data_IF_567704152975
#
_entry.id   IF_567704152975
#
_cell.length_a   1.000
_cell.length_b   1.000
_cell.length_c   1.000
_cell.angle_alpha   90.00
_cell.angle_beta   90.00
_cell.angle_gamma   90.00
#
_symmetry.space_group_name_H-M   'P 1'
#
loop_
_entity.id
_entity.type
_entity.pdbx_description
1 polymer ?
#
# COMPACT_ATOMS: atom_id res chain seq x y z
N UNK A 1 15.08 -54.30 -56.86
CA UNK A 1 13.96 -53.13 -57.30
C UNK A 1 14.32 -51.92 -55.93
N UNK A 2 15.23 -51.14 -56.25
CA UNK A 2 15.39 -50.02 -56.59
C UNK A 2 15.06 -48.75 -56.72
N UNK A 3 15.17 -47.76 -56.81
CA UNK A 3 15.26 -46.45 -55.59
C UNK A 3 14.86 -45.48 -56.76
N UNK A 4 14.44 -44.00 -55.70
CA UNK A 4 14.86 -42.35 -55.72
C UNK A 4 15.47 -41.84 -57.05
N UNK A 5 15.04 -40.45 -58.03
CA UNK A 5 15.77 -39.36 -57.13
C UNK A 5 15.04 -38.36 -56.81
N UNK A 6 15.27 -37.13 -56.25
CA UNK A 6 16.59 -36.46 -55.79
C UNK A 6 16.88 -35.26 -56.89
N UNK A 7 17.45 -34.03 -55.85
CA UNK A 7 17.05 -32.26 -56.25
C UNK A 7 17.74 -32.04 -57.00
N UNK A 8 17.98 -30.37 -57.46
CA UNK A 8 18.47 -29.66 -56.92
C UNK A 8 17.82 -27.90 -56.95
N UNK A 9 18.20 -26.54 -56.15
CA UNK A 9 19.39 -26.30 -56.24
C UNK A 9 19.13 -24.93 -55.65
N UNK A 10 19.96 -23.82 -55.10
CA UNK A 10 19.63 -22.67 -54.89
C UNK A 10 20.59 -21.70 -55.97
N UNK A 11 20.75 -20.25 -56.11
CA UNK A 11 21.46 -19.58 -55.92
C UNK A 11 21.04 -18.13 -55.72
N UNK A 12 22.15 -17.25 -54.66
CA UNK A 12 22.28 -16.25 -54.05
C UNK A 12 22.04 -15.03 -54.32
N UNK A 13 21.44 -14.02 -53.77
CA UNK A 13 21.94 -12.25 -54.25
C UNK A 13 21.75 -11.65 -55.44
N UNK A 14 21.98 -10.36 -55.20
CA UNK A 14 22.23 -9.37 -54.80
C UNK A 14 22.09 -8.22 -54.05
N UNK A 15 22.53 -7.51 -53.04
CA UNK A 15 22.27 -6.10 -52.49
C UNK A 15 22.01 -5.32 -53.81
N UNK A 16 21.21 -4.22 -53.16
CA UNK A 16 21.40 -2.45 -53.79
C UNK A 16 21.52 -1.57 -52.90
N UNK A 17 22.32 -0.94 -52.36
CA UNK A 17 22.46 0.22 -51.61
C UNK A 17 21.82 1.74 -51.98
N UNK A 18 21.08 2.45 -51.24
CA UNK A 18 21.32 3.69 -50.71
C UNK A 18 20.73 4.53 -52.01
N UNK A 19 19.96 5.72 -50.88
CA UNK A 19 19.77 6.92 -51.41
C UNK A 19 18.43 7.26 -51.60
N UNK A 20 17.21 7.90 -51.08
CA UNK A 20 17.18 9.21 -51.49
C UNK A 20 15.88 9.62 -50.83
N UNK A 21 15.38 10.68 -50.66
CA UNK A 21 15.23 11.65 -49.53
C UNK A 21 13.00 12.44 -49.48
N UNK A 22 12.59 11.93 -48.27
CA UNK A 22 11.73 12.91 -47.85
C UNK A 22 10.38 12.42 -48.47
N UNK A 23 9.28 13.50 -47.78
CA UNK A 23 8.96 14.38 -47.34
C UNK A 23 7.85 13.84 -46.03
N UNK A 24 8.22 14.84 -44.68
CA UNK A 24 7.31 14.54 -44.10
C UNK A 24 5.88 14.48 -44.12
N UNK A 25 4.84 14.57 -43.12
CA UNK A 25 3.56 14.97 -42.53
C UNK A 25 3.11 14.28 -41.46
N UNK A 26 2.53 15.39 -40.45
CA UNK A 26 3.04 15.40 -39.09
C UNK A 26 1.97 14.53 -37.83
N UNK A 27 2.52 13.78 -36.86
CA UNK A 27 1.76 13.54 -35.56
C UNK A 27 1.05 14.39 -35.05
N UNK A 28 -0.05 14.61 -34.31
CA UNK A 28 -0.26 15.49 -33.58
C UNK A 28 0.03 15.42 -32.44
N UNK A 29 0.65 16.95 -31.30
CA UNK A 29 0.75 17.07 -30.44
C UNK A 29 -0.41 17.00 -29.10
N UNK A 30 0.21 15.73 -28.20
CA UNK A 30 -0.89 15.69 -27.00
C UNK A 30 -0.62 17.13 -25.97
N UNK A 31 -2.08 17.36 -25.67
CA UNK A 31 -1.95 18.44 -24.81
C UNK A 31 -0.76 18.69 -23.12
N UNK A 32 -0.26 19.65 -22.96
CA UNK A 32 0.11 19.24 -21.43
C UNK A 32 -0.99 19.85 -20.92
N UNK A 33 -1.39 18.80 -19.51
CA UNK A 33 -1.96 19.05 -18.44
C UNK A 33 -1.58 20.02 -17.78
N UNK A 34 -2.41 20.84 -17.38
CA UNK A 34 -2.10 22.18 -16.67
C UNK A 34 -2.60 21.75 -15.00
N UNK A 35 -2.11 21.75 -14.40
CA UNK A 35 -1.97 21.34 -12.80
C UNK A 35 -0.87 21.52 -11.85
N UNK A 36 -0.18 22.59 -11.89
CA UNK A 36 1.19 23.32 -11.36
C UNK A 36 0.45 24.93 -11.16
N UNK A 37 -0.13 25.18 -10.34
CA UNK A 37 0.13 26.97 -10.37
C UNK A 37 0.47 27.17 -8.56
N UNK A 38 2.04 27.00 -8.39
CA UNK A 38 2.39 27.52 -6.80
C UNK A 38 1.95 28.81 -6.56
N UNK A 39 1.33 29.67 -5.70
CA UNK A 39 1.27 30.37 -5.41
C UNK A 39 2.17 31.39 -4.59
N UNK A 40 2.60 32.49 -4.92
CA UNK A 40 3.52 33.08 -4.20
C UNK A 40 2.47 33.57 -2.80
N UNK A 41 3.99 33.73 -1.69
CA UNK A 41 2.93 34.98 -0.63
C UNK A 41 3.94 36.16 -0.76
N UNK A 42 3.06 37.64 -0.70
CA UNK A 42 3.30 38.72 -0.35
C UNK A 42 2.45 39.43 0.50
N UNK A 43 2.96 40.07 1.42
CA UNK A 43 2.59 40.81 2.59
C UNK A 43 2.28 41.89 2.49
N UNK A 44 0.76 42.66 3.00
CA UNK A 44 1.14 43.97 3.65
C UNK A 44 -0.42 44.86 3.12
N UNK A 45 -1.10 45.00 4.49
CA UNK A 45 -1.87 46.62 4.52
C UNK A 45 -3.32 46.66 3.96
N UNK A 46 -4.36 46.55 4.94
CA UNK A 46 -5.61 47.40 4.47
C UNK A 46 -5.36 48.55 5.25
N UNK A 47 -6.43 49.72 4.88
CA UNK A 47 -7.80 49.54 5.00
C UNK A 47 -8.94 50.56 4.46
N UNK A 48 -10.29 50.15 4.23
CA UNK A 48 -11.33 50.87 3.74
C UNK A 48 -11.81 51.33 2.63
N UNK A 49 -13.33 51.26 1.92
CA UNK A 49 -14.49 51.20 2.72
C UNK A 49 -15.27 51.81 1.28
N UNK A 50 -16.95 51.77 1.48
CA UNK A 50 -17.85 50.90 0.61
C UNK A 50 -18.69 51.28 -0.62
N UNK A 51 -19.57 50.75 -1.34
CA UNK A 51 -20.65 51.53 -1.27
C UNK A 51 -21.40 51.00 -2.27
N UNK A 52 -22.91 50.18 -1.91
CA UNK A 52 -23.54 49.37 -2.97
C UNK A 52 -24.15 50.55 -4.08
N UNK A 53 -24.76 50.14 -5.02
CA UNK A 53 -25.84 50.22 -5.78
C UNK A 53 -26.04 49.67 -7.42
N UNK A 54 -26.67 48.91 -7.61
CA UNK A 54 -27.91 48.73 -8.91
C UNK A 54 -27.18 49.71 -10.00
N UNK A 55 -27.38 49.03 -11.03
CA UNK A 55 -27.68 49.10 -12.79
C UNK A 55 -27.99 48.56 -13.82
N UNK A 56 -29.43 48.43 -14.33
CA UNK A 56 -30.05 47.98 -15.37
C UNK A 56 -29.16 47.89 -16.54
N UNK A 57 -29.75 47.02 -17.32
CA UNK A 57 -29.19 46.57 -18.88
C UNK A 57 -30.27 46.87 -19.60
N UNK A 58 -30.08 47.47 -20.85
CA UNK A 58 -30.12 46.34 -22.02
C UNK A 58 -29.28 46.17 -23.27
N UNK A 59 -28.46 45.98 -24.08
CA UNK A 59 -29.15 45.44 -25.20
C UNK A 59 -28.09 44.54 -26.26
N UNK A 60 -28.79 43.72 -26.89
CA UNK A 60 -27.49 43.27 -28.01
C UNK A 60 -27.80 42.24 -28.80
N UNK A 61 -28.50 41.70 -29.45
CA UNK A 61 -29.07 40.12 -30.06
C UNK A 61 -28.06 39.89 -30.80
N UNK A 62 -27.41 38.66 -31.10
CA UNK A 62 -27.64 37.46 -32.59
C UNK A 62 -27.59 35.92 -31.91
N UNK A 63 -28.72 35.69 -32.20
CA UNK A 63 -28.31 33.95 -33.45
C UNK A 63 -28.14 32.87 -32.90
N UNK A 64 -28.61 31.68 -32.79
CA UNK A 64 -28.60 30.77 -33.17
C UNK A 64 -28.78 29.09 -32.11
N UNK A 65 -29.65 28.41 -32.52
CA UNK A 65 -29.62 27.16 -32.31
C UNK A 65 -31.00 26.41 -32.19
N UNK A 66 -31.87 25.33 -32.79
CA UNK A 66 -32.88 24.57 -32.74
C UNK A 66 -33.18 24.10 -31.75
N UNK A 67 -34.27 23.33 -31.17
CA UNK A 67 -35.07 23.33 -30.10
C UNK A 67 -35.18 21.91 -29.28
N UNK A 68 -34.52 21.50 -28.25
CA UNK A 68 -34.96 20.03 -28.03
C UNK A 68 -36.27 20.30 -27.30
N UNK A 69 -37.36 18.55 -27.02
CA UNK A 69 -38.88 19.02 -26.59
C UNK A 69 -39.03 19.08 -25.41
N UNK A 70 -40.00 20.00 -24.54
CA UNK A 70 -40.26 19.67 -23.09
C UNK A 70 -40.97 18.82 -22.57
N UNK A 71 -40.92 18.83 -20.96
CA UNK A 71 -41.20 18.02 -20.40
C UNK A 71 -43.19 18.40 -20.17
N UNK A 72 -43.16 17.00 -19.75
CA UNK A 72 -44.77 16.76 -19.37
C UNK A 72 -44.89 17.54 -18.34
N UNK A 73 -45.81 18.70 -18.05
CA UNK A 73 -46.60 19.13 -16.78
C UNK A 73 -48.23 18.60 -17.00
N UNK A 74 -49.12 18.44 -15.77
CA UNK A 74 -50.25 18.71 -15.54
C UNK A 74 -50.94 17.34 -15.23
N UNK A 75 -51.68 17.07 -13.46
CA UNK A 75 -51.95 18.17 -12.87
C UNK A 75 -53.13 17.44 -12.45
N UNK A 76 -53.21 17.98 -11.12
CA UNK A 76 -54.56 18.47 -10.48
C UNK A 76 -55.64 17.08 -9.91
N UNK A 77 -56.52 16.75 -9.10
CA UNK A 77 -56.83 17.61 -7.27
C UNK A 77 -56.92 16.11 -7.20
N UNK A 78 -57.50 16.02 -5.67
CA UNK A 78 -58.10 16.68 -4.67
C UNK A 78 -58.82 15.82 -3.59
N UNK A 79 -58.98 15.92 -2.48
CA UNK A 79 -60.29 15.19 -1.66
C UNK A 79 -59.58 13.84 -0.09
N UNK A 80 -59.25 15.05 0.88
CA UNK A 80 -58.69 14.34 1.75
C UNK A 80 -60.20 14.38 2.78
N UNK A 81 -60.64 13.17 3.54
CA UNK A 81 -61.32 14.04 4.88
C UNK A 81 -60.70 13.52 6.51
N UNK A 82 -60.68 14.00 7.02
CA UNK A 82 -59.95 14.11 8.65
C UNK A 82 -60.36 12.63 9.84
N UNK A 83 -58.83 12.57 9.71
CA UNK A 83 -59.16 12.05 11.44
C UNK A 83 -59.17 10.69 11.97
N UNK A 84 -58.60 10.06 13.06
CA UNK A 84 -58.05 11.17 14.06
C UNK A 84 -56.66 10.33 14.59
N UNK A 85 -55.95 11.32 15.56
CA UNK A 85 -54.96 11.58 16.54
C UNK A 85 -54.97 10.47 17.32
N UNK A 86 -54.12 9.65 17.68
CA UNK A 86 -53.59 9.15 19.42
C UNK A 86 -52.44 9.23 19.96
N UNK A 87 -52.52 9.47 20.92
CA UNK A 87 -51.74 10.02 22.53
C UNK A 87 -50.58 8.74 22.62
N UNK A 88 -49.55 9.56 22.99
CA UNK A 88 -48.05 9.54 23.85
C UNK A 88 -48.37 9.34 24.86
N UNK A 89 -48.05 7.78 25.47
CA UNK A 89 -48.04 7.06 26.35
C UNK A 89 -46.93 6.44 26.94
N UNK A 90 -46.46 7.05 28.37
CA UNK A 90 -44.69 6.92 28.88
C UNK A 90 -44.05 5.17 28.60
N UNK A 91 -43.03 5.40 28.98
CA UNK A 91 -41.42 4.24 28.58
C UNK A 91 -41.77 3.74 29.89
N UNK A 92 -41.51 2.01 30.20
CA UNK A 92 -42.01 1.87 31.80
C UNK A 92 -40.70 1.24 31.78
N UNK A 93 -39.82 1.10 32.87
CA UNK A 93 -38.53 1.38 33.30
C UNK A 93 -37.74 0.19 33.52
N UNK A 94 -36.59 0.12 33.11
CA UNK A 94 -35.75 -1.33 33.20
C UNK A 94 -35.80 -2.00 34.17
N UNK A 95 -35.51 -3.67 34.38
CA UNK A 95 -35.58 -4.49 35.37
C UNK A 95 -33.76 -4.81 35.48
N UNK A 96 -33.76 -5.21 36.39
CA UNK A 96 -32.47 -5.81 36.82
C UNK A 96 -31.66 -6.86 36.11
N UNK A 97 -30.65 -6.35 35.97
CA UNK A 97 -28.98 -7.26 35.48
C UNK A 97 -28.99 -8.70 36.12
N UNK A 98 -29.24 -9.48 35.53
CA UNK A 98 -28.74 -11.21 35.49
C UNK A 98 -27.43 -11.35 35.26
N UNK A 99 -26.72 -11.89 36.41
CA UNK A 99 -25.19 -12.04 36.33
C UNK A 99 -24.63 -12.62 35.26
N UNK A 100 -23.83 -12.62 34.34
CA UNK A 100 -23.18 -13.99 33.56
C UNK A 100 -21.89 -14.21 34.02
N UNK A 101 -21.50 -15.58 34.58
CA UNK A 101 -20.36 -16.20 35.07
C UNK A 101 -19.49 -15.82 34.05
N UNK A 102 -18.30 -15.23 35.20
CA UNK A 102 -17.48 -14.77 34.60
C UNK A 102 -16.41 -16.46 35.11
N UNK A 103 -15.43 -16.88 33.90
CA UNK A 103 -14.65 -17.65 34.14
C UNK A 103 -14.13 -18.45 32.86
N UNK A 104 -13.86 -18.19 31.97
CA UNK A 104 -12.48 -18.60 30.71
C UNK A 104 -11.87 -18.03 30.85
N UNK A 105 -10.43 -18.51 31.48
CA UNK A 105 -9.69 -18.06 31.07
C UNK A 105 -9.39 -18.21 29.64
N UNK A 106 -8.85 -17.18 29.04
CA UNK A 106 -8.82 -16.82 27.38
C UNK A 106 -7.28 -17.91 27.38
N UNK A 107 -7.19 -18.97 27.08
CA UNK A 107 -6.29 -19.87 26.57
C UNK A 107 -5.09 -18.88 25.86
N UNK A 108 -3.84 -19.14 25.25
CA UNK A 108 -3.61 -18.10 24.42
C UNK A 108 -3.64 -18.56 22.78
N UNK A 109 -4.41 -18.52 22.48
CA UNK A 109 -4.60 -18.72 20.44
C UNK A 109 -3.42 -18.65 20.69
N UNK A 110 -2.42 -19.79 20.54
CA UNK A 110 -1.40 -20.70 19.53
C UNK A 110 -1.98 -20.63 17.93
N UNK A 111 -1.64 -19.27 17.53
CA UNK A 111 -1.84 -19.49 16.21
C UNK A 111 -1.10 -20.26 15.12
N UNK A 112 -1.87 -21.34 14.96
CA UNK A 112 -0.81 -22.38 14.62
C UNK A 112 -0.35 -22.00 12.50
N UNK A 113 0.56 -21.43 12.72
CA UNK A 113 1.63 -21.64 11.46
C UNK A 113 2.79 -22.92 11.32
N UNK A 114 2.41 -23.98 11.84
CA UNK A 114 3.10 -25.17 11.91
C UNK A 114 2.88 -25.98 10.57
N UNK A 115 2.28 -25.47 9.80
CA UNK A 115 1.97 -26.38 8.48
C UNK A 115 2.43 -25.56 7.07
N UNK A 116 3.08 -24.66 7.39
CA UNK A 116 3.30 -23.50 6.12
C UNK A 116 5.12 -23.89 5.99
N UNK A 117 5.74 -24.20 4.35
CA UNK A 117 6.71 -24.11 4.10
C UNK A 117 6.84 -23.23 2.97
N UNK A 118 7.43 -22.50 3.24
CA UNK A 118 7.94 -21.17 1.93
C UNK A 118 9.30 -21.05 2.16
N UNK A 119 10.64 -22.24 2.55
CA UNK A 119 11.16 -22.09 2.53
C UNK A 119 12.32 -23.82 1.62
N UNK A 120 13.06 -23.83 0.91
CA UNK A 120 13.35 -25.29 0.63
C UNK A 120 14.02 -26.01 1.57
N UNK A 121 14.78 -25.15 2.47
CA UNK A 121 15.54 -25.67 3.99
C UNK A 121 14.39 -26.58 4.94
N UNK A 122 13.46 -25.14 5.03
CA UNK A 122 11.85 -25.86 5.95
C UNK A 122 11.47 -27.19 4.84
N UNK A 123 11.25 -27.18 3.63
CA UNK A 123 10.73 -28.12 2.71
C UNK A 123 11.64 -29.79 3.34
N UNK A 124 12.80 -29.51 3.14
CA UNK A 124 14.03 -30.26 3.25
C UNK A 124 13.95 -30.87 5.02
N UNK A 125 13.87 -30.18 6.03
CA UNK A 125 13.83 -29.93 7.44
C UNK A 125 12.44 -31.10 7.72
N UNK A 126 11.35 -30.77 7.38
CA UNK A 126 9.85 -31.33 7.15
C UNK A 126 10.14 -32.81 6.92
N UNK A 127 10.70 -32.53 5.51
CA UNK A 127 10.75 -34.30 5.12
C UNK A 127 11.02 -35.27 5.95
N UNK A 128 12.67 -34.75 5.98
CA UNK A 128 13.82 -35.86 7.30
C UNK A 128 13.00 -35.64 8.02
N UNK A 129 12.32 -35.14 9.45
CA UNK A 129 11.94 -35.28 10.39
C UNK A 129 10.60 -36.19 10.50
N UNK A 130 10.01 -35.95 9.61
CA UNK A 130 8.69 -36.73 9.35
C UNK A 130 8.10 -37.48 8.22
N UNK A 131 8.90 -37.68 7.21
CA UNK A 131 8.79 -38.03 5.80
C UNK A 131 7.36 -37.82 5.50
N UNK A 132 6.98 -36.95 5.89
CA UNK A 132 5.14 -36.53 5.44
C UNK A 132 5.10 -35.35 5.54
N UNK A 133 4.13 -34.64 3.96
CA UNK A 133 3.40 -33.61 4.11
C UNK A 133 2.51 -33.46 4.34
N UNK A 134 1.64 -34.19 4.87
CA UNK A 134 0.63 -34.26 4.98
C UNK A 134 -0.26 -33.60 5.59
N UNK A 135 -1.13 -32.52 5.01
CA UNK A 135 -1.85 -31.50 5.75
C UNK A 135 -0.95 -29.80 6.05
N UNK A 136 0.52 -29.65 4.96
CA UNK A 136 1.21 -28.85 4.82
C UNK A 136 0.72 -27.89 3.93
N UNK A 137 1.28 -26.76 4.00
CA UNK A 137 1.06 -25.84 2.76
C UNK A 137 2.45 -25.12 2.01
N UNK A 138 2.56 -25.46 0.72
CA UNK A 138 4.01 -25.71 0.38
C UNK A 138 3.76 -23.76 -0.50
N UNK A 139 4.26 -22.99 -0.43
CA UNK A 139 4.25 -22.06 -1.28
C UNK A 139 5.48 -21.56 -2.05
N UNK A 140 5.31 -21.33 -3.17
CA UNK A 140 6.90 -20.74 -4.37
C UNK A 140 7.47 -21.10 -3.59
N UNK A 141 8.00 -22.41 -3.35
CA UNK A 141 9.01 -23.36 -3.67
C UNK A 141 9.64 -23.99 -4.85
N UNK A 142 10.55 -24.28 -4.81
CA UNK A 142 11.06 -24.70 -6.16
C UNK A 142 12.08 -26.07 -5.67
N UNK A 143 11.13 -27.12 -6.19
CA UNK A 143 10.85 -28.39 -5.56
C UNK A 143 11.75 -29.29 -7.29
N UNK A 144 12.12 -28.86 -7.98
CA UNK A 144 12.54 -29.25 -9.11
C UNK A 144 13.23 -30.74 -9.15
N UNK A 145 14.93 -29.94 -7.85
CA UNK A 145 15.62 -30.91 -7.44
C UNK A 145 15.20 -31.88 -5.55
N UNK A 146 13.54 -31.91 -5.96
CA UNK A 146 13.24 -32.56 -4.79
C UNK A 146 12.67 -33.92 -5.56
N UNK A 147 12.43 -34.08 -6.96
CA UNK A 147 11.72 -35.26 -7.26
C UNK A 147 11.64 -36.52 -5.81
N UNK A 148 12.51 -37.38 -6.01
CA UNK A 148 12.82 -38.33 -4.80
C UNK A 148 12.18 -38.11 -3.77
N UNK A 149 12.35 -37.29 -3.08
CA UNK A 149 11.77 -37.12 -1.66
C UNK A 149 10.07 -37.20 -2.22
N UNK A 150 9.36 -36.24 -2.91
CA UNK A 150 8.40 -35.44 -3.70
C UNK A 150 7.64 -37.02 -3.76
N UNK A 151 8.33 -38.38 -4.14
CA UNK A 151 7.52 -39.55 -4.76
C UNK A 151 7.65 -40.83 -3.77
N UNK A 152 8.00 -40.11 -2.16
CA UNK A 152 8.17 -40.97 -1.46
C UNK A 152 7.46 -40.29 -0.33
N UNK A 153 6.94 -39.00 -0.20
CA UNK A 153 6.23 -38.05 0.81
C UNK A 153 4.75 -39.11 0.66
N UNK A 154 4.38 -39.26 2.02
CA UNK A 154 2.80 -38.92 1.98
C UNK A 154 2.05 -36.98 1.57
N UNK A 155 1.39 -36.88 0.69
CA UNK A 155 1.28 -35.75 0.67
C UNK A 155 -0.71 -35.30 0.58
N UNK A 156 -1.20 -36.39 1.43
CA UNK A 156 -2.58 -36.57 1.90
C UNK A 156 -3.25 -35.12 2.32
N UNK A 157 -4.18 -34.40 1.74
CA UNK A 157 -4.57 -33.06 2.01
C UNK A 157 -3.66 -32.06 2.12
N UNK A 158 -1.99 -32.24 1.72
CA UNK A 158 -1.48 -31.07 1.52
C UNK A 158 -1.93 -30.18 0.21
N UNK A 159 -1.51 -28.90 0.36
CA UNK A 159 -1.51 -27.76 -1.00
C UNK A 159 -0.22 -27.54 -1.25
N UNK A 160 -0.09 -27.80 -2.55
CA UNK A 160 1.10 -26.58 -3.24
C UNK A 160 0.63 -25.72 -4.08
N UNK A 161 0.93 -24.43 -3.77
CA UNK A 161 0.64 -23.05 -3.99
C UNK A 161 2.20 -22.40 -5.17
N UNK A 162 2.26 -22.71 -6.79
CA UNK A 162 3.04 -21.97 -7.15
C UNK A 162 4.38 -22.45 -7.19
N UNK A 163 4.55 -24.14 -6.75
CA UNK A 163 5.68 -24.81 -6.55
C UNK A 163 6.46 -25.62 -7.51
N UNK A 164 7.23 -25.26 -8.54
CA UNK A 164 8.00 -25.55 -9.68
C UNK A 164 8.46 -27.27 -9.57
N UNK A 165 8.07 -28.66 -9.88
CA UNK A 165 8.13 -29.33 -9.73
C UNK A 165 8.52 -30.19 -10.82
N UNK A 166 9.27 -31.58 -11.06
CA UNK A 166 9.35 -32.05 -12.04
C UNK A 166 8.07 -32.95 -12.66
N UNK A 167 7.22 -33.35 -13.95
CA UNK A 167 5.90 -33.48 -14.24
C UNK A 167 5.72 -34.70 -13.33
N UNK A 168 6.73 -35.88 -13.13
CA UNK A 168 6.58 -37.16 -12.32
C UNK A 168 6.00 -36.89 -11.19
N UNK A 169 6.92 -36.11 -10.11
CA UNK A 169 6.58 -35.60 -9.40
C UNK A 169 5.22 -34.73 -8.88
N UNK A 170 5.05 -33.91 -9.80
CA UNK A 170 3.84 -33.47 -9.76
C UNK A 170 2.23 -34.21 -9.76
N UNK A 171 2.54 -35.35 -11.00
CA UNK A 171 1.73 -36.37 -11.08
C UNK A 171 1.49 -37.36 -9.73
N UNK A 172 2.15 -37.56 -9.40
CA UNK A 172 2.37 -38.14 -8.03
C UNK A 172 2.18 -37.59 -6.72
N UNK A 173 2.01 -36.19 -6.31
CA UNK A 173 1.72 -35.59 -5.47
C UNK A 173 0.22 -35.40 -5.38
N UNK A 174 -0.03 -35.31 -6.80
CA UNK A 174 -1.78 -35.10 -7.37
C UNK A 174 -2.53 -36.16 -7.00
N UNK A 175 -1.49 -37.63 -7.02
CA UNK A 175 -2.51 -38.64 -6.88
C UNK A 175 -1.99 -39.23 -5.95
N UNK A 176 -1.30 -38.85 -4.45
CA UNK A 176 -1.06 -38.69 -2.91
C UNK A 176 -2.50 -37.87 -2.84
N UNK A 177 -3.26 -37.11 -3.19
CA UNK A 177 -4.38 -36.85 -2.35
C UNK A 177 -4.13 -34.90 -2.12
N UNK A 178 -2.87 -34.25 -2.56
CA UNK A 178 -2.81 -33.23 -2.56
C UNK A 178 -3.60 -32.20 -3.53
N UNK A 179 -3.38 -31.31 -3.63
CA UNK A 179 -3.78 -30.20 -4.51
C UNK A 179 -2.65 -28.99 -5.01
N UNK A 180 -2.83 -29.00 -5.93
CA UNK A 180 -1.66 -28.68 -7.02
C UNK A 180 -1.81 -27.82 -7.61
N UNK A 181 -1.41 -26.24 -7.36
CA UNK A 181 -1.52 -24.68 -8.40
C UNK A 181 -0.21 -24.92 -9.00
N UNK A 182 -0.14 -24.34 -10.04
CA UNK A 182 1.28 -24.56 -10.63
C UNK A 182 1.54 -23.32 -10.75
N UNK A 183 3.01 -22.78 -10.94
CA UNK A 183 3.62 -21.77 -11.42
C UNK A 183 2.90 -20.93 -12.76
N UNK A 184 2.95 -19.60 -12.60
CA UNK A 184 2.35 -18.62 -14.02
C UNK A 184 3.32 -18.16 -14.68
N UNK A 185 3.62 -19.46 -15.81
CA UNK A 185 4.85 -18.36 -16.72
C UNK A 185 4.55 -17.11 -17.09
N UNK A 186 5.80 -16.31 -17.33
CA UNK A 186 5.92 -15.00 -17.59
C UNK A 186 4.91 -13.64 -17.38
N UNK A 187 3.99 -14.18 -15.56
CA UNK A 187 4.55 -13.02 -14.45
C UNK A 187 5.36 -12.14 -14.17
N UNK A 188 5.09 -10.89 -14.19
CA UNK A 188 6.35 -10.09 -13.44
C UNK A 188 6.49 -10.01 -12.08
N UNK A 189 5.24 -10.53 -11.30
CA UNK A 189 5.03 -11.13 -9.94
C UNK A 189 4.98 -12.59 -9.35
N UNK A 190 5.35 -13.33 -8.42
CA UNK A 190 4.92 -14.29 -7.74
C UNK A 190 3.63 -14.00 -7.04
N UNK A 191 2.49 -14.14 -8.10
CA UNK A 191 0.87 -14.41 -6.52
C UNK A 191 1.35 -15.23 -5.75
N UNK A 192 1.88 -16.44 -5.87
CA UNK A 192 2.10 -17.08 -4.65
C UNK A 192 2.77 -16.85 -3.69
N UNK A 193 3.35 -15.39 -3.82
CA UNK A 193 5.03 -15.49 -2.72
C UNK A 193 4.53 -15.69 -1.41
N UNK A 194 5.74 -16.29 -0.84
CA UNK A 194 5.14 -16.73 1.13
C UNK A 194 5.53 -15.28 1.90
N UNK A 195 6.77 -15.03 1.11
CA UNK A 195 7.79 -13.93 1.55
C UNK A 195 7.23 -12.65 1.37
N UNK A 196 7.27 -11.38 2.17
CA UNK A 196 7.29 -10.14 1.79
C UNK A 196 8.76 -9.69 1.03
N UNK A 197 8.38 -8.41 0.29
CA UNK A 197 9.14 -8.24 -0.80
C UNK A 197 10.57 -7.52 -0.14
N UNK A 198 11.64 -7.72 -0.62
CA UNK A 198 12.99 -6.71 -0.59
C UNK A 198 12.79 -5.88 -0.99
N UNK A 199 13.59 -4.47 -0.80
CA UNK A 199 14.15 -3.56 -2.20
C UNK A 199 14.82 -4.27 -3.24
N UNK A 200 15.23 -5.09 -3.02
CA UNK A 200 16.07 -5.82 -4.02
C UNK A 200 15.16 -7.18 -5.14
N UNK A 201 14.15 -7.50 -4.28
CA UNK A 201 13.79 -8.15 -5.38
C UNK A 201 12.67 -6.82 -6.01
N UNK A 202 11.91 -5.86 -5.69
CA UNK A 202 11.57 -4.96 -6.33
C UNK A 202 12.50 -4.10 -7.60
N UNK A 203 13.95 -4.06 -7.20
CA UNK A 203 14.58 -3.44 -7.49
C UNK A 203 15.68 -4.23 -8.30
N UNK A 204 15.22 -5.46 -8.99
CA UNK A 204 16.43 -6.21 -9.91
C UNK A 204 16.34 -5.32 -10.86
N UNK A 205 17.74 -5.63 -11.69
CA UNK A 205 18.17 -4.93 -13.06
C UNK A 205 17.65 -3.56 -12.91
N UNK A 206 17.92 -2.53 -11.85
CA UNK A 206 18.09 -1.39 -12.19
C UNK A 206 18.95 -0.50 -12.89
N UNK A 207 20.03 -1.18 -12.70
CA UNK A 207 21.23 -1.08 -13.89
C UNK A 207 20.47 -0.54 -15.35
N UNK A 208 19.30 -1.73 -15.77
CA UNK A 208 19.28 -1.59 -17.10
C UNK A 208 17.79 -0.54 -17.41
N UNK A 209 17.73 0.07 -16.34
CA UNK A 209 16.85 1.12 -15.71
C UNK A 209 15.56 0.49 -14.79
N UNK A 210 14.78 2.01 -14.20
CA UNK A 210 13.62 1.59 -13.76
C UNK A 210 12.83 0.90 -14.22
N UNK A 211 12.26 1.21 -15.83
CA UNK A 211 11.05 0.02 -16.75
C UNK A 211 11.33 -1.40 -16.78
N UNK A 212 12.98 -1.90 -16.49
CA UNK A 212 13.48 -3.24 -16.41
C UNK A 212 13.31 -4.00 -15.47
N UNK A 213 12.74 -3.25 -14.04
CA UNK A 213 12.54 -3.85 -12.87
C UNK A 213 11.42 -4.42 -12.43
N UNK A 214 10.98 -5.55 -11.78
CA UNK A 214 10.29 -6.28 -11.40
C UNK A 214 8.95 -5.07 -10.88
N UNK A 215 8.94 -4.09 -10.24
CA UNK A 215 7.90 -3.10 -9.57
C UNK A 215 7.43 -2.45 -11.08
N UNK A 216 8.44 -1.78 -11.76
CA UNK A 216 7.74 -1.55 -13.07
C UNK A 216 6.72 -2.08 -14.44
N UNK A 217 7.22 -3.55 -14.39
CA UNK A 217 6.52 -4.64 -14.99
C UNK A 217 5.74 -4.85 -14.23
N UNK A 218 5.22 -5.15 -12.98
CA UNK A 218 4.51 -5.78 -12.38
C UNK A 218 3.40 -4.46 -12.24
N UNK A 219 3.39 -2.94 -12.56
CA UNK A 219 3.07 -2.11 -12.67
C UNK A 219 2.13 -1.97 -14.01
N UNK A 220 2.85 -2.00 -14.88
CA UNK A 220 3.01 -2.57 -16.82
C UNK A 220 1.83 -3.33 -17.09
N UNK A 221 1.85 -4.41 -16.05
CA UNK A 221 0.84 -5.71 -16.41
C UNK A 221 -0.52 -4.88 -15.59
N UNK A 222 -0.57 -4.46 -14.64
CA UNK A 222 -1.55 -4.49 -13.61
C UNK A 222 -2.68 -2.62 -14.62
N UNK A 223 -1.92 -2.20 -15.01
CA UNK A 223 -2.61 -0.79 -15.95
C UNK A 223 -3.01 -1.81 -17.25
N UNK A 224 -2.69 -2.66 -18.20
CA UNK A 224 -2.83 -3.41 -18.90
C UNK A 224 -4.22 -3.96 -18.61
N UNK A 225 -3.96 -5.15 -17.04
CA UNK A 225 -5.24 -6.05 -16.93
C UNK A 225 -6.65 -5.45 -15.69
N UNK A 226 -5.75 -4.34 -15.39
CA UNK A 226 -7.50 -3.47 -14.23
C UNK A 226 -8.35 -3.86 -14.76
N UNK A 227 -8.77 -3.41 -15.92
CA UNK A 227 -10.18 -3.47 -16.43
C UNK A 227 -10.48 -4.26 -17.70
N UNK A 228 -9.43 -5.05 -18.09
CA UNK A 228 -10.02 -5.99 -19.29
C UNK A 228 -10.83 -6.78 -18.63
N UNK A 229 -11.72 -6.74 -17.95
CA UNK A 229 -12.55 -7.81 -17.23
C UNK A 229 -11.99 -9.19 -17.47
N UNK A 230 -10.82 -9.62 -17.70
CA UNK A 230 -10.22 -10.87 -17.26
C UNK A 230 -10.46 -11.61 -15.83
N UNK A 231 -11.36 -12.82 -15.68
CA UNK A 231 -11.31 -13.37 -14.66
C UNK A 231 -9.68 -13.52 -14.09
N UNK A 232 -9.41 -14.41 -14.87
CA UNK A 232 -8.08 -15.02 -14.43
C UNK A 232 -6.72 -14.26 -13.82
N UNK A 233 -6.79 -13.16 -14.43
CA UNK A 233 -5.73 -11.93 -14.56
C UNK A 233 -6.40 -10.96 -12.83
N UNK A 234 -7.75 -11.13 -12.34
CA UNK A 234 -8.15 -10.40 -11.35
C UNK A 234 -8.12 -11.78 -10.48
N UNK A 235 -8.36 -12.82 -10.79
CA UNK A 235 -8.27 -14.02 -9.46
C UNK A 235 -6.48 -14.26 -9.39
N UNK A 236 -5.20 -13.89 -10.25
CA UNK A 236 -3.82 -13.73 -9.47
C UNK A 236 -3.56 -12.23 -8.74
N UNK A 237 -4.13 -11.36 -9.44
CA UNK A 237 -3.90 -10.01 -8.04
C UNK A 237 -4.63 -10.04 -6.89
N UNK A 238 -6.03 -11.13 -6.49
CA UNK A 238 -6.79 -11.58 -5.07
C UNK A 238 -5.31 -12.37 -4.85
N UNK A 239 -4.96 -13.43 -5.62
CA UNK A 239 -4.30 -14.77 -4.61
C UNK A 239 -3.23 -14.04 -3.86
N UNK A 240 -2.31 -12.89 -4.97
CA UNK A 240 -1.08 -12.00 -4.70
C UNK A 240 -1.35 -11.19 -3.33
N UNK A 241 -2.19 -10.59 -3.38
CA UNK A 241 -2.70 -9.80 -2.67
C UNK A 241 -2.95 -10.26 -0.64
N UNK A 242 -3.45 -11.41 -1.51
CA UNK A 242 -3.58 -12.53 -0.17
C UNK A 242 -2.24 -12.68 0.69
N UNK A 243 -1.63 -13.30 -0.24
CA UNK A 243 -0.32 -14.14 -0.02
C UNK A 243 0.70 -13.02 0.55
N UNK A 244 0.49 -12.07 -0.13
CA UNK A 244 0.84 -10.87 1.01
C UNK A 244 0.62 -10.71 2.29
N UNK A 245 -0.92 -10.34 2.37
CA UNK A 245 -1.52 -10.19 3.82
C UNK A 245 -0.98 -10.96 4.64
N UNK A 246 -1.28 -12.35 4.21
CA UNK A 246 -0.39 -12.89 5.24
C UNK A 246 0.70 -13.15 5.81
N UNK A 247 2.11 -13.10 4.80
CA UNK A 247 2.95 -13.32 5.43
C UNK A 247 3.54 -12.05 6.09
N UNK A 248 2.55 -10.92 5.69
CA UNK A 248 2.59 -9.71 6.55
C UNK A 248 1.91 -9.95 7.59
N UNK A 249 1.25 -10.59 7.84
CA UNK A 249 0.62 -10.95 9.41
C UNK A 249 1.73 -11.34 10.25
N UNK A 250 2.08 -12.37 9.50
CA UNK A 250 3.30 -13.58 10.14
C UNK A 250 4.32 -12.65 10.63
N UNK A 251 4.59 -11.90 9.97
CA UNK A 251 5.72 -10.92 10.55
C UNK A 251 5.55 -10.21 11.40
N UNK A 252 4.55 -9.71 11.74
CA UNK A 252 4.56 -8.90 12.74
C UNK A 252 3.55 -9.84 13.96
N UNK A 253 3.19 -10.62 14.39
CA UNK A 253 3.67 -11.53 15.24
C UNK A 253 4.06 -11.13 16.25
N UNK A 254 3.15 -10.57 17.40
CA UNK A 254 3.91 -10.47 18.40
C UNK A 254 4.62 -9.03 18.56
N UNK A 255 4.59 -8.62 17.00
CA UNK A 255 5.27 -7.06 17.02
C UNK A 255 4.43 -6.17 17.80
N UNK A 256 5.16 -4.65 17.98
CA UNK A 256 4.20 -3.55 18.74
C UNK A 256 4.32 -2.48 17.34
N UNK A 257 3.39 -2.51 16.94
CA UNK A 257 3.85 -1.46 15.20
C UNK A 257 2.92 -0.33 15.46
N UNK A 258 3.95 1.10 15.39
CA UNK A 258 3.80 2.22 15.06
C UNK A 258 3.77 2.60 13.80
N UNK A 259 2.57 2.86 12.91
CA UNK A 259 1.79 3.54 11.49
C UNK A 259 2.64 4.61 11.72
N UNK A 260 3.41 5.07 10.75
CA UNK A 260 3.43 6.89 10.38
C UNK A 260 3.03 6.92 9.18
N UNK A 261 2.28 8.01 9.22
CA UNK A 261 1.34 8.78 7.66
C UNK A 261 2.16 10.16 7.35
N UNK A 262 2.02 10.39 6.12
CA UNK A 262 2.27 11.71 6.06
C UNK A 262 2.56 11.79 4.06
N UNK A 263 2.55 12.91 3.98
CA UNK A 263 2.36 13.25 2.34
C UNK A 263 3.81 12.74 1.10
N UNK A 264 3.35 12.09 0.44
CA UNK A 264 4.74 11.66 -0.49
C UNK A 264 5.26 12.89 -1.29
N UNK A 265 4.93 13.62 -1.02
CA UNK A 265 5.60 15.18 -1.79
C UNK A 265 6.74 15.71 -1.01
N UNK A 266 7.07 15.21 -0.14
CA UNK A 266 8.20 16.00 1.15
C UNK A 266 9.42 15.65 0.30
N UNK A 267 10.57 16.42 0.00
CA UNK A 267 11.67 16.62 -0.80
C UNK A 267 12.71 15.64 0.23
N UNK A 268 13.79 14.41 -0.67
CA UNK A 268 14.82 14.58 0.73
C UNK A 268 15.53 15.54 0.33
N UNK A 269 16.71 15.81 1.48
CA UNK A 269 17.32 17.50 1.48
C UNK A 269 16.04 18.37 2.72
N UNK A 270 15.05 18.20 3.32
CA UNK A 270 14.64 19.33 3.64
C UNK A 270 14.31 18.97 5.17
N UNK A 271 14.14 19.90 5.92
CA UNK A 271 13.96 19.94 7.74
C UNK A 271 12.45 18.72 7.74
N UNK A 272 11.60 19.33 7.69
CA UNK A 272 10.89 18.05 7.71
C UNK A 272 11.16 16.10 7.41
N UNK A 273 11.70 16.54 6.05
CA UNK A 273 12.30 14.99 5.82
C UNK A 273 12.89 14.47 7.06
N UNK A 274 13.88 15.36 7.33
CA UNK A 274 15.29 15.22 8.58
C UNK A 274 14.21 14.59 9.79
N UNK A 275 13.29 15.75 9.98
CA UNK A 275 12.34 15.13 11.15
C UNK A 275 11.79 13.78 11.16
N UNK A 276 11.14 13.55 9.75
CA UNK A 276 9.90 11.83 9.83
C UNK A 276 11.23 11.16 10.08
N UNK A 277 12.34 11.50 9.36
CA UNK A 277 13.61 10.07 9.45
C UNK A 277 13.83 10.25 10.91
N UNK A 278 14.21 11.11 11.67
CA UNK A 278 14.57 10.91 13.48
C UNK A 278 13.81 10.81 14.16
N UNK A 279 12.04 10.66 13.73
CA UNK A 279 10.93 10.19 14.12
C UNK A 279 10.91 8.67 13.90
N UNK A 280 10.92 8.14 12.69
CA UNK A 280 11.14 6.81 12.28
C UNK A 280 12.04 6.25 13.26
N UNK A 281 13.70 6.57 13.51
CA UNK A 281 14.81 5.96 14.30
C UNK A 281 14.20 5.91 15.45
N UNK A 282 13.67 7.28 16.16
CA UNK A 282 13.37 6.99 18.05
C UNK A 282 12.21 5.79 17.91
N UNK A 283 11.24 5.66 17.28
CA UNK A 283 10.25 4.74 17.35
C UNK A 283 10.96 2.91 17.10
N UNK A 284 11.91 3.56 16.52
CA UNK A 284 12.67 1.91 16.07
C UNK A 284 13.54 1.66 17.38
N UNK A 285 14.21 2.62 17.69
CA UNK A 285 15.42 2.33 19.26
C UNK A 285 14.32 2.50 20.35
N UNK A 286 12.92 2.59 20.19
CA UNK A 286 12.19 2.62 21.59
C UNK A 286 11.46 0.83 21.20
N UNK A 287 11.63 0.08 20.68
CA UNK A 287 11.56 -0.86 20.27
C UNK A 287 10.20 -1.01 19.43
N UNK A 288 9.82 -0.57 18.68
CA UNK A 288 8.49 -0.57 17.67
C UNK A 288 9.63 -0.70 16.41
N UNK A 289 7.81 -1.73 15.69
CA UNK A 289 8.58 -1.99 14.53
C UNK A 289 7.89 -0.71 13.67
N UNK A 290 8.57 0.41 13.17
CA UNK A 290 7.77 1.41 12.16
C UNK A 290 7.16 0.64 10.77
N UNK A 291 5.80 1.29 10.69
CA UNK A 291 5.26 0.59 9.37
C UNK A 291 4.76 2.10 8.84
N UNK A 292 4.87 1.81 7.39
CA UNK A 292 4.45 2.97 6.56
C UNK A 292 3.88 2.92 4.95
N UNK A 293 3.10 3.65 4.48
CA UNK A 293 2.49 3.85 3.14
C UNK A 293 3.56 3.02 1.87
N UNK A 294 5.12 3.11 2.45
CA UNK A 294 5.93 2.63 1.45
C UNK A 294 6.31 3.26 0.23
N UNK A 295 6.00 4.40 0.02
CA UNK A 295 6.08 5.38 -1.30
C UNK A 295 7.37 6.63 -0.40
N UNK A 296 7.26 7.14 -1.25
CA UNK A 296 8.39 8.53 -1.02
C UNK A 296 8.31 9.05 -0.30
N UNK A 297 9.19 10.47 0.35
CA UNK A 297 8.80 11.67 1.26
C UNK A 297 8.51 11.02 2.81
N UNK A 298 7.71 11.15 3.42
CA UNK A 298 7.80 11.48 4.83
C UNK A 298 7.82 9.88 5.11
N UNK A 299 6.63 8.97 4.29
CA UNK A 299 7.18 7.49 4.20
C UNK A 299 8.39 7.02 4.61
N UNK A 300 9.03 7.03 2.97
CA UNK A 300 10.58 6.82 2.88
C UNK A 300 11.50 7.52 4.55
N UNK A 301 10.82 8.48 4.31
CA UNK A 301 11.87 9.62 5.16
C UNK A 301 12.03 8.42 7.25
N UNK A 302 10.52 7.89 7.49
CA UNK A 302 10.49 7.37 8.44
C UNK A 302 10.89 6.29 8.57
N UNK A 303 11.39 5.50 7.19
CA UNK A 303 11.74 4.02 7.16
C UNK A 303 13.39 4.09 7.02
N UNK A 304 14.05 5.31 6.82
CA UNK A 304 15.32 5.22 6.99
C UNK A 304 15.51 5.59 8.24
N UNK A 305 14.71 6.10 8.79
CA UNK A 305 14.72 6.48 10.22
C UNK A 305 15.38 4.76 10.81
N UNK A 306 13.99 4.21 10.74
CA UNK A 306 13.55 3.15 11.21
C UNK A 306 15.80 1.83 10.91
N UNK A 307 15.71 2.07 9.49
CA UNK A 307 16.82 1.19 8.84
C UNK A 307 18.28 2.50 9.75
N UNK A 308 18.05 3.57 10.13
CA UNK A 308 19.54 4.08 10.74
C UNK A 308 19.44 3.81 11.84
N UNK A 309 18.76 2.82 12.72
CA UNK A 309 18.34 2.86 14.46
C UNK A 309 19.43 2.03 14.70
N UNK A 310 19.77 1.18 14.38
CA UNK A 310 21.21 0.41 14.91
C UNK A 310 22.67 0.47 14.89
N UNK A 311 22.57 2.21 14.29
CA UNK A 311 24.08 2.66 13.27
C UNK A 311 23.86 3.77 14.90
N UNK A 312 25.18 4.59 14.91
CA UNK A 312 25.49 5.41 15.65
C UNK A 312 25.33 6.88 15.18
N UNK A 313 24.53 8.13 16.06
CA UNK A 313 23.80 9.18 15.46
C UNK A 313 24.07 9.31 14.37
N UNK A 314 25.46 10.01 13.91
CA UNK A 314 26.42 10.75 12.77
C UNK A 314 26.01 9.71 11.57
N UNK A 315 25.67 8.72 11.33
CA UNK A 315 25.37 7.68 10.31
C UNK A 315 23.72 8.57 9.34
N UNK A 316 22.91 8.53 10.14
CA UNK A 316 21.68 9.38 9.91
C UNK A 316 22.32 10.80 9.41
N UNK A 317 22.47 11.70 9.59
CA UNK A 317 23.19 12.76 8.72
C UNK A 317 23.98 12.51 7.80
N UNK A 318 24.83 11.91 7.82
CA UNK A 318 25.55 11.47 6.73
C UNK A 318 24.73 10.96 5.40
N UNK A 319 23.55 9.85 5.67
CA UNK A 319 22.95 9.53 4.68
C UNK A 319 21.64 10.63 4.40
N UNK A 320 21.40 11.70 5.03
CA UNK A 320 20.67 12.45 5.09
C UNK A 320 21.51 13.34 3.52
N UNK A 321 22.51 13.93 4.42
CA UNK A 321 23.44 14.45 3.12
C UNK A 321 23.51 13.73 1.53
N UNK A 322 23.66 12.45 1.53
CA UNK A 322 23.78 11.35 0.54
C UNK A 322 22.34 11.71 -0.39
N UNK A 323 21.19 11.44 0.58
CA UNK A 323 19.72 11.16 -0.99
C UNK A 323 19.96 12.96 -0.77
N UNK A 324 20.12 13.73 -0.24
CA UNK A 324 19.93 15.61 -0.83
C UNK A 324 20.55 15.51 -2.13
N UNK A 325 21.09 14.91 -2.43
CA UNK A 325 21.56 14.62 -4.01
C UNK A 325 20.61 14.36 -4.73
N UNK A 326 19.44 13.82 -4.59
CA UNK A 326 18.02 13.22 -5.35
C UNK A 326 17.06 13.77 -4.58
N UNK A 327 16.56 14.82 -4.19
CA UNK A 327 15.49 15.67 -4.23
C UNK A 327 14.14 14.59 -3.97
N UNK A 328 14.04 14.21 -5.39
CA UNK A 328 12.90 13.61 -5.88
C UNK A 328 12.88 12.45 -6.68
N UNK A 329 12.44 11.82 -7.06
CA UNK A 329 11.73 10.31 -7.75
C UNK A 329 12.14 10.54 -9.58
N UNK A 330 11.70 12.66 -9.33
CA UNK A 330 11.42 13.12 -10.74
C UNK A 330 12.68 13.62 -10.97
N UNK A 331 13.38 13.64 -12.32
CA UNK A 331 12.86 13.03 -13.48
C UNK A 331 13.06 11.42 -13.45
N UNK A 332 13.66 10.87 -12.77
CA UNK A 332 14.10 9.75 -13.06
C UNK A 332 14.17 9.04 -11.54
N UNK A 333 13.78 8.28 -11.64
CA UNK A 333 13.13 6.69 -10.47
C UNK A 333 14.47 6.28 -10.34
N UNK A 334 15.51 5.80 -11.28
CA UNK A 334 16.63 5.05 -11.32
C UNK A 334 17.90 5.91 -10.47
N UNK A 335 17.72 6.74 -10.55
CA UNK A 335 18.70 7.82 -9.85
C UNK A 335 18.64 8.35 -8.33
N UNK A 336 16.80 8.05 -8.18
CA UNK A 336 16.51 8.38 -6.92
C UNK A 336 16.61 7.35 -6.12
N UNK A 337 16.58 6.01 -6.59
CA UNK A 337 16.75 4.59 -5.80
C UNK A 337 18.13 4.51 -5.82
N UNK A 338 19.19 4.36 -6.94
CA UNK A 338 20.30 4.63 -6.84
C UNK A 338 21.46 5.48 -5.68
N UNK A 339 20.61 6.81 -5.46
CA UNK A 339 21.17 7.07 -4.21
C UNK A 339 20.83 6.42 -2.81
N UNK A 340 19.78 5.87 -2.55
CA UNK A 340 19.13 5.01 -1.70
C UNK A 340 20.09 3.72 -1.42
N UNK A 341 20.00 2.93 -2.88
CA UNK A 341 20.83 2.19 -2.88
C UNK A 341 22.29 2.03 -2.11
N UNK A 342 22.90 3.34 -2.44
CA UNK A 342 24.44 3.74 -2.32
C UNK A 342 24.33 3.63 -0.63
N UNK A 343 23.26 4.21 0.13
CA UNK A 343 23.21 4.16 1.40
C UNK A 343 23.36 3.15 2.27
N UNK A 344 22.57 2.18 1.64
CA UNK A 344 22.21 0.69 1.74
C UNK A 344 23.74 0.02 1.69
N UNK A 345 24.27 0.02 0.29
CA UNK A 345 25.77 -0.48 0.03
C UNK A 345 26.83 -0.35 1.20
N UNK A 346 27.23 1.44 1.86
CA UNK A 346 27.66 1.87 2.97
C UNK A 346 27.37 1.37 4.12
N UNK A 347 26.41 1.03 4.52
CA UNK A 347 25.78 0.67 6.23
C UNK A 347 24.70 -0.72 5.59
N UNK A 348 25.16 -2.02 5.10
CA UNK A 348 24.24 -3.15 4.84
C UNK A 348 23.29 -3.53 5.80
N UNK A 349 23.80 -3.63 7.52
CA UNK A 349 23.03 -4.12 8.68
C UNK A 349 21.98 -3.32 8.76
N UNK A 350 21.28 -2.46 8.43
CA UNK A 350 20.25 -1.62 8.56
C UNK A 350 19.32 -2.39 9.78
N UNK A 351 18.65 -1.58 10.48
CA UNK A 351 17.24 -1.53 11.19
C UNK A 351 15.78 -2.41 10.68
N UNK A 352 15.00 -3.01 10.63
CA UNK A 352 13.50 -3.68 10.13
C UNK A 352 12.97 -2.38 10.42
N UNK A 353 12.11 -2.12 9.37
CA UNK A 353 10.65 -1.87 8.91
C UNK A 353 9.79 -1.98 7.87
N UNK A 354 8.57 -1.76 8.04
CA UNK A 354 7.53 -2.16 7.09
C UNK A 354 6.92 -1.26 6.11
N UNK A 355 7.29 -1.13 5.23
CA UNK A 355 6.46 -0.52 4.08
C UNK A 355 5.02 -1.06 3.03
N UNK A 356 4.02 -0.27 2.83
CA UNK A 356 3.27 -1.10 2.44
C UNK A 356 2.63 -0.38 1.50
N UNK A 357 3.33 -0.23 0.06
CA UNK A 357 2.73 0.76 -0.99
C UNK A 357 1.58 -0.09 -2.19
N UNK A 358 1.88 0.59 -3.30
CA UNK A 358 0.77 -0.29 -4.17
C UNK A 358 0.83 0.09 -5.39
N UNK A 359 0.77 -0.47 -6.53
CA UNK A 359 0.59 -0.40 -8.00
C UNK A 359 -0.54 0.64 -8.80
N UNK A 360 -1.43 0.56 -7.66
CA UNK A 360 -2.74 1.39 -8.13
C UNK A 360 -2.09 2.98 -7.88
N UNK A 361 -1.34 3.37 -7.34
CA UNK A 361 -0.65 4.48 -7.33
C UNK A 361 1.19 4.48 -7.94
N UNK A 362 0.85 3.93 -9.21
CA UNK A 362 2.65 3.46 -9.54
C UNK A 362 2.86 4.03 -10.06
N UNK A 363 2.68 5.76 -10.43
CA UNK A 363 3.96 6.46 -10.74
C UNK A 363 4.86 6.50 -9.14
N UNK A 364 4.20 6.62 -8.07
CA UNK A 364 5.11 6.55 -6.85
C UNK A 364 5.72 4.97 -6.72
N UNK A 365 6.88 5.18 -6.29
CA UNK A 365 8.22 3.92 -6.43
C UNK A 365 7.98 3.31 -5.14
N UNK A 366 8.20 2.07 -4.66
CA UNK A 366 8.45 1.91 -3.19
C UNK A 366 9.77 2.24 -2.77
N UNK A 367 9.66 2.83 -1.36
CA UNK A 367 11.24 3.27 -0.75
C UNK A 367 11.97 1.98 -0.75
N UNK A 368 13.53 2.48 -0.83
CA UNK A 368 14.23 1.50 -0.49
C UNK A 368 14.75 1.08 0.63
N UNK A 369 14.34 1.85 1.85
CA UNK A 369 14.68 2.04 3.20
C UNK A 369 14.05 0.72 4.07
N UNK A 370 12.49 0.47 3.64
CA UNK A 370 12.08 -0.71 4.16
C UNK A 370 12.82 -2.19 4.02
N UNK A 371 12.73 -2.49 5.53
CA UNK A 371 13.27 -4.26 4.79
C UNK A 371 12.18 -5.12 4.55
N UNK A 372 10.65 -5.22 4.55
CA UNK A 372 9.91 -5.55 4.23
C UNK A 372 8.95 -4.97 3.37
N UNK A 373 8.28 -5.40 2.47
CA UNK A 373 7.56 -4.28 1.31
C UNK A 373 6.49 -5.08 0.99
N UNK A 374 5.06 -4.85 1.51
CA UNK A 374 4.62 -5.44 1.37
C UNK A 374 3.18 -4.43 0.23
N UNK A 375 3.69 -4.88 -1.04
CA UNK A 375 3.11 -4.09 -2.28
C UNK A 375 1.75 -4.59 -2.53
N UNK A 376 0.41 -4.23 -2.88
CA UNK A 376 -0.52 -4.55 -3.51
C UNK A 376 -0.98 -4.17 -4.66
N UNK A 377 -1.96 -4.78 -5.44
CA UNK A 377 -2.70 -4.14 -6.13
C UNK A 377 -3.68 -3.45 -5.95
N UNK A 378 -4.64 -4.16 -5.07
CA UNK A 378 -5.50 -3.34 -4.39
C UNK A 378 -5.74 -2.39 -3.22
N UNK A 379 -5.64 -0.89 -3.59
CA UNK A 379 -5.64 -0.10 -3.12
C UNK A 379 -6.58 -0.01 -1.43
N UNK A 380 -7.79 -0.68 -1.64
CA UNK A 380 -8.38 -0.84 -0.33
C UNK A 380 -7.83 -1.75 0.73
N UNK A 381 -6.76 -2.84 0.55
CA UNK A 381 -7.07 -3.35 1.12
C UNK A 381 -5.51 -3.06 2.07
N UNK A 382 -4.69 -2.30 1.14
CA UNK A 382 -3.30 -2.03 1.89
C UNK A 382 -3.80 -0.64 2.57
N UNK A 383 -5.05 -0.02 2.72
CA UNK A 383 -5.09 1.16 3.04
C UNK A 383 -5.55 0.67 4.79
N UNK A 384 -6.40 -0.14 4.40
CA UNK A 384 -7.34 -0.48 6.18
C UNK A 384 -5.80 -1.81 6.51
N UNK A 385 -5.18 -1.87 5.87
CA UNK A 385 -4.11 -3.51 6.20
C UNK A 385 -3.29 -2.77 7.29
N UNK A 386 -2.88 -1.48 6.81
CA UNK A 386 -1.82 -0.45 7.54
C UNK A 386 -2.06 -0.39 8.69
N UNK A 387 -3.76 0.59 8.77
CA UNK A 387 -4.37 0.77 10.21
C UNK A 387 -4.68 -0.26 10.62
N UNK A 388 -5.16 -1.26 10.67
CA UNK A 388 -5.66 -2.56 11.12
C UNK A 388 -3.83 -3.30 11.77
N UNK A 389 -3.20 -3.15 11.16
CA UNK A 389 -1.79 -3.41 11.48
C UNK A 389 -0.98 -2.72 12.67
N UNK A 390 -1.53 -1.14 12.91
CA UNK A 390 -0.81 -0.38 13.52
C UNK A 390 -1.03 -0.15 14.97
N UNK A 391 -0.60 -1.31 15.52
CA UNK A 391 -1.63 -1.72 16.91
C UNK A 391 -1.18 -0.83 18.10
N UNK A 392 -0.24 -0.53 18.35
CA UNK A 392 0.94 0.72 19.06
C UNK A 392 0.40 1.92 19.09
N UNK A 393 -0.35 2.07 18.03
CA UNK A 393 -0.59 4.06 17.90
C UNK A 393 -0.23 4.12 16.31
N UNK A 394 -0.65 5.47 15.45
CA UNK A 394 -0.59 5.84 14.75
C UNK A 394 0.04 7.24 14.84
N UNK A 395 1.33 7.82 14.29
CA UNK A 395 1.52 9.24 13.77
C UNK A 395 1.02 10.14 12.72
N UNK A 396 0.21 11.23 12.63
CA UNK A 396 0.48 11.33 11.47
C UNK A 396 0.78 12.86 11.21
N UNK A 397 1.70 12.68 9.96
CA UNK A 397 2.31 13.94 9.68
C UNK A 397 1.71 14.86 8.91
N UNK A 398 1.73 16.05 8.74
CA UNK A 398 1.22 16.98 7.52
C UNK A 398 0.81 16.11 6.15
N UNK A 399 0.09 16.15 5.71
CA UNK A 399 -0.67 15.49 4.42
C UNK A 399 -1.77 16.55 3.86
N UNK A 400 -2.61 15.52 2.95
CA UNK A 400 -3.78 15.75 2.04
C UNK A 400 -4.60 15.00 2.26
N UNK A 401 -5.43 14.73 0.92
CA UNK A 401 -6.39 13.78 0.84
C UNK A 401 -6.36 12.42 1.41
N UNK A 402 -5.03 12.03 1.26
CA UNK A 402 -4.98 10.74 1.76
C UNK A 402 -4.63 10.15 3.60
N UNK A 403 -4.01 11.46 3.47
CA UNK A 403 -3.74 11.25 5.54
C UNK A 403 -4.97 11.67 6.00
N UNK A 404 -5.88 12.75 5.56
CA UNK A 404 -7.09 12.89 6.13
C UNK A 404 -7.68 11.85 5.86
N UNK A 405 -8.12 10.75 4.74
CA UNK A 405 -8.83 9.62 5.03
C UNK A 405 -8.08 9.17 5.96
N UNK A 406 -6.91 9.00 6.10
CA UNK A 406 -6.15 7.99 7.18
C UNK A 406 -6.86 8.11 8.33
N UNK A 407 -6.52 9.33 9.12
CA UNK A 407 -7.32 10.11 10.17
C UNK A 407 -8.60 9.57 10.40
N UNK A 408 -8.86 9.55 9.73
CA UNK A 408 -10.58 8.85 10.26
C UNK A 408 -11.00 7.33 9.77
N UNK A 409 -10.38 7.12 9.42
CA UNK A 409 -10.14 5.15 8.68
C UNK A 409 -9.37 4.69 10.43
N UNK A 410 -8.72 4.71 10.52
CA UNK A 410 -8.06 5.03 12.17
C UNK A 410 -9.10 5.55 13.12
N UNK A 411 -9.91 6.52 13.34
CA UNK A 411 -10.40 6.84 14.51
C UNK A 411 -12.02 6.05 14.45
N UNK A 412 -12.39 5.73 13.28
CA UNK A 412 -13.64 5.00 12.98
C UNK A 412 -14.02 3.73 14.03
N UNK A 413 -12.84 2.46 13.72
CA UNK A 413 -12.55 1.71 14.41
C UNK A 413 -12.59 2.13 16.33
N UNK A 414 -11.72 3.11 16.32
CA UNK A 414 -11.48 3.83 17.85
C UNK A 414 -12.87 4.16 18.58
N UNK A 415 -13.94 4.76 17.44
CA UNK A 415 -15.29 5.31 18.08
C UNK A 415 -15.66 3.90 18.71
N UNK A 416 -15.88 3.02 17.22
CA UNK A 416 -16.82 1.98 17.45
C UNK A 416 -16.33 0.77 18.81
N UNK A 417 -15.11 0.78 18.53
CA UNK A 417 -14.13 -0.63 19.81
C UNK A 417 -14.08 -1.54 18.96
N UNK A 418 -14.43 -1.25 17.16
CA UNK A 418 -14.57 -2.97 16.45
C UNK A 418 -12.97 -3.42 16.73
N UNK A 419 -11.76 -2.84 17.00
CA UNK A 419 -10.43 -3.10 17.20
C UNK A 419 -10.15 -3.40 18.47
N UNK A 420 -10.55 -3.37 19.39
CA UNK A 420 -10.70 -3.51 21.11
C UNK A 420 -10.32 -1.81 21.63
N UNK A 421 -9.45 -2.36 22.51
CA UNK A 421 -8.95 -0.95 22.96
C UNK A 421 -8.64 0.34 22.04
N UNK A 422 -8.56 1.32 22.55
CA UNK A 422 -8.47 2.83 21.18
C UNK A 422 -6.79 2.58 20.82
N UNK A 423 -6.69 2.59 19.73
CA UNK A 423 -5.00 2.77 19.42
C UNK A 423 -4.99 4.17 19.48
N UNK A 424 -3.50 4.43 20.17
CA UNK A 424 -3.58 6.42 20.30
C UNK A 424 -3.13 6.74 18.89
N UNK A 425 -3.00 8.13 18.64
CA UNK A 425 -3.76 8.73 17.85
C UNK A 425 -2.45 10.05 18.18
N UNK A 426 -1.74 10.59 17.16
CA UNK A 426 -0.74 11.83 17.37
C UNK A 426 -0.78 12.29 16.24
N UNK A 427 -1.43 13.49 16.23
CA UNK A 427 -1.52 14.41 15.22
C UNK A 427 -0.09 15.47 15.19
N UNK A 428 0.43 15.40 14.05
CA UNK A 428 1.61 16.72 14.30
C UNK A 428 1.23 17.91 13.02
N UNK A 429 1.99 19.20 14.00
CA UNK A 429 1.58 19.98 13.54
C UNK A 429 -0.12 21.04 13.58
N UNK A 430 0.30 21.66 14.56
CA UNK A 430 -1.20 22.48 14.99
C UNK A 430 -1.74 23.04 13.96
N UNK A 431 -0.75 24.10 13.05
CA UNK A 431 -1.46 24.83 12.33
C UNK A 431 -2.29 24.29 11.12
N UNK A 432 -1.81 22.69 10.81
CA UNK A 432 -2.26 22.09 9.61
C UNK A 432 -3.64 21.26 10.40
N UNK A 433 -3.65 21.11 11.31
CA UNK A 433 -4.73 19.95 11.85
C UNK A 433 -5.60 21.01 12.21
N UNK A 434 -5.45 22.29 12.63
CA UNK A 434 -6.60 23.27 13.25
C UNK A 434 -6.70 24.22 12.20
N UNK A 435 -6.07 24.77 11.28
CA UNK A 435 -6.60 25.71 10.28
C UNK A 435 -6.24 25.62 8.77
N UNK A 436 -5.65 25.07 8.61
CA UNK A 436 -5.25 24.40 6.88
C UNK A 436 -5.90 23.31 6.66
N UNK A 437 -6.42 21.79 6.87
CA UNK A 437 -7.17 20.74 7.16
C UNK A 437 -7.32 20.48 8.54
N UNK A 438 -9.00 21.34 8.84
CA UNK A 438 -9.31 21.54 10.39
C UNK A 438 -9.98 19.81 10.61
N UNK A 439 -9.32 18.86 10.87
CA UNK A 439 -9.25 17.36 10.93
C UNK A 439 -9.44 17.42 12.97
N UNK A 440 -8.83 17.90 13.26
CA UNK A 440 -8.73 17.95 14.88
C UNK A 440 -9.65 18.44 15.76
N UNK A 441 -10.17 19.76 15.68
CA UNK A 441 -11.95 19.58 15.85
C UNK A 441 -12.64 18.70 15.66
N UNK A 442 -12.54 17.91 14.23
CA UNK A 442 -13.73 17.02 14.04
C UNK A 442 -13.80 15.71 15.16
N UNK A 443 -12.23 15.54 14.84
CA UNK A 443 -11.51 14.25 15.78
C UNK A 443 -11.82 14.04 17.14
N UNK A 444 -11.66 15.30 17.52
CA UNK A 444 -12.15 16.08 19.07
C UNK A 444 -13.39 15.97 19.53
N UNK A 445 -14.28 16.57 18.39
CA UNK A 445 -15.67 16.36 18.82
C UNK A 445 -16.70 14.66 18.57
N UNK A 446 -15.40 13.83 17.57
CA UNK A 446 -16.20 13.23 18.20
C UNK A 446 -15.47 11.90 18.91
N UNK A 447 -14.79 12.05 19.25
CA UNK A 447 -13.86 11.33 20.43
C UNK A 447 -14.48 11.86 22.39
N UNK A 448 -14.93 13.19 22.08
CA UNK A 448 -15.58 13.82 23.38
C UNK A 448 -16.14 12.63 24.05
N UNK A 449 -16.22 12.53 25.22
CA UNK A 449 -17.29 11.48 26.20
C UNK A 449 -16.68 9.72 26.09
N UNK A 450 -15.72 9.56 25.15
CA UNK A 450 -15.27 8.15 24.70
C UNK A 450 -13.95 7.61 25.50
N UNK A 451 -13.30 6.54 25.33
CA UNK A 451 -12.86 6.03 25.45
C UNK A 451 -11.36 6.39 24.46
N UNK A 452 -11.63 6.59 23.43
CA UNK A 452 -10.55 7.22 22.40
C UNK A 452 -10.28 8.77 22.60
N UNK A 453 -11.11 9.96 23.70
CA UNK A 453 -10.90 10.64 24.07
C UNK A 453 -9.41 10.93 24.79
N UNK A 454 -8.75 9.46 25.85
CA UNK A 454 -7.59 9.39 26.16
C UNK A 454 -7.01 8.92 25.02
N UNK A 455 -7.01 8.53 24.02
CA UNK A 455 -5.94 8.06 23.03
C UNK A 455 -5.80 9.44 22.24
N UNK A 456 -6.12 10.32 21.93
CA UNK A 456 -5.79 11.22 20.96
C UNK A 456 -4.90 12.53 21.01
N UNK A 457 -3.84 12.99 20.84
CA UNK A 457 -3.04 13.57 21.11
C UNK A 457 -2.40 15.14 19.62
N UNK A 458 -1.86 16.16 19.86
CA UNK A 458 -2.44 16.95 18.63
C UNK A 458 -0.77 17.90 19.07
N UNK A 459 0.61 17.48 18.66
CA UNK A 459 1.90 18.23 19.00
C UNK A 459 2.40 19.33 18.06
N UNK A 460 3.06 19.96 18.22
CA UNK A 460 3.28 20.73 17.11
C UNK A 460 4.56 21.19 16.58
N UNK A 461 5.16 19.72 17.03
CA UNK A 461 6.70 19.09 16.50
C UNK A 461 6.72 17.88 16.41
N UNK A 462 7.46 17.00 15.22
CA UNK A 462 7.34 16.16 14.87
C UNK A 462 8.23 15.43 16.33
N UNK A 463 9.18 16.07 16.90
CA UNK A 463 10.31 15.06 17.74
C UNK A 463 9.50 15.21 19.37
N UNK A 464 7.84 15.81 19.15
CA UNK A 464 7.41 15.29 20.78
C UNK A 464 6.59 14.31 20.24
N UNK A 465 5.96 14.01 19.13
CA UNK A 465 5.38 12.70 18.98
C UNK A 465 5.53 11.14 19.73
N UNK A 466 7.30 11.31 19.79
CA UNK A 466 7.41 9.68 20.74
C UNK A 466 6.93 9.75 22.00
N UNK A 467 7.02 10.64 22.79
CA UNK A 467 6.82 11.25 24.26
C UNK A 467 5.29 11.46 24.44
N UNK A 468 4.56 12.04 22.84
CA UNK A 468 3.34 11.88 23.12
C UNK A 468 2.76 10.38 22.86
N UNK A 469 3.43 9.39 22.04
CA UNK A 469 2.51 8.10 21.91
C UNK A 469 3.08 7.58 23.35
N UNK A 470 4.12 7.41 23.90
CA UNK A 470 4.44 6.91 25.17
C UNK A 470 3.39 7.31 26.31
N UNK A 471 3.22 8.84 26.54
CA UNK A 471 1.91 8.92 27.26
C UNK A 471 0.47 8.02 27.12
N UNK A 472 0.82 8.24 25.61
CA UNK A 472 -1.02 7.53 25.43
C UNK A 472 -1.38 6.31 25.92
N UNK A 473 -0.13 5.25 25.47
CA UNK A 473 0.35 3.92 26.11
C UNK A 473 0.05 3.26 27.71
N UNK A 474 0.27 4.74 28.19
CA UNK A 474 0.61 3.68 29.40
C UNK A 474 1.70 3.86 30.01
#
# INVERSE_FOLDING_TARGET
MQPTPDRPGRPDRPARSASDEGPDRPVSPEAPDRSAEAAPSSSGGAPSAPYASSGQSPSGRSASGRPGPPPPSGGRSGDRPDGPVRSTGPVPPAGPAGGVPSGRASQPVRVSHDREIESLDEFDAVVAAHGSLAHHRVQAVDLTGRTEALLAADTTGAVFLGCPMDPQAAARVRAGGALVFPPVPGLPFDPYRGLLYSPGDLYASLDEGYEATPDARAYAWFQETRDDGDVFASMLRAVHDDSVSDALDELLVGRRVVGVMGGHAMARGTREYEGAARLGRTLARAGFTVATGGGPGAMEAANLGAYAAPYADGMLDEALLLLAKAPSFRPSVADWAAAAFEVRRRWPDGGASVGIPTWFYGHEPPNPFAAHIAKYFANAIREDGLLARSNAGVVFLPGAAGTVQEVFDSATPNYYGSRGEPRPMVLVDRAHWTEDLPAWPLLTALARGRSMETRIALVDRVEEAPEALKRLLG
#
